data_IF_428113534391
#
_entry.id   IF_428113534391
#
_cell.length_a   1.000
_cell.length_b   1.000
_cell.length_c   1.000
_cell.angle_alpha   90.00
_cell.angle_beta   90.00
_cell.angle_gamma   90.00
#
_symmetry.space_group_name_H-M   'P 1'
#
loop_
_entity.id
_entity.type
_entity.pdbx_description
1 polymer ?
#
# COMPACT_ATOMS: atom_id res chain seq x y z
N UNK A 1 7.14 12.88 -25.68
CA UNK A 1 7.61 12.02 -24.43
C UNK A 1 6.98 11.39 -24.68
N UNK A 2 7.45 9.57 -24.66
CA UNK A 2 6.55 8.39 -24.08
C UNK A 2 6.22 8.45 -22.74
N UNK A 3 5.90 7.76 -22.47
CA UNK A 3 4.79 8.04 -20.50
C UNK A 3 5.72 6.66 -20.72
N UNK A 4 6.96 6.88 -19.94
CA UNK A 4 7.39 6.13 -18.90
C UNK A 4 6.97 4.68 -18.54
N UNK A 5 6.44 3.51 -18.81
CA UNK A 5 5.69 2.49 -17.87
C UNK A 5 6.42 2.54 -16.95
N UNK A 6 5.50 3.01 -15.68
CA UNK A 6 6.05 2.82 -13.63
C UNK A 6 6.47 0.86 -13.92
N UNK A 7 7.42 0.89 -13.64
CA UNK A 7 7.84 -0.32 -13.49
C UNK A 7 7.07 -1.00 -11.75
N UNK A 8 6.85 -2.42 -11.48
CA UNK A 8 6.84 -2.41 -10.26
C UNK A 8 7.80 -2.44 -9.09
N UNK A 9 9.04 -1.98 -9.41
CA UNK A 9 10.32 -1.86 -8.62
C UNK A 9 10.03 -0.23 -8.13
N UNK A 10 9.69 0.76 -9.01
CA UNK A 10 9.45 2.04 -8.97
C UNK A 10 8.45 1.86 -8.23
N UNK A 11 7.39 1.68 -8.47
CA UNK A 11 5.52 1.41 -7.05
C UNK A 11 6.71 1.23 -6.11
N UNK A 12 7.19 -0.19 -5.82
CA UNK A 12 7.96 -0.15 -4.11
C UNK A 12 8.42 1.01 -3.63
N UNK A 13 9.47 0.94 -4.22
CA UNK A 13 10.31 2.44 -3.87
C UNK A 13 9.38 3.84 -3.53
N UNK A 14 8.17 3.96 -4.47
CA UNK A 14 7.80 5.15 -4.37
C UNK A 14 6.82 5.03 -2.91
N UNK A 15 5.77 3.38 -2.84
CA UNK A 15 5.66 3.24 -1.40
C UNK A 15 6.16 3.12 0.23
N UNK A 16 7.71 2.51 -0.58
CA UNK A 16 8.27 2.93 0.97
C UNK A 16 8.64 3.94 1.30
N UNK A 17 8.80 5.27 0.36
CA UNK A 17 8.60 6.30 0.52
C UNK A 17 7.54 7.05 1.34
N UNK A 18 6.76 6.83 1.45
CA UNK A 18 5.17 7.04 1.86
C UNK A 18 5.32 6.34 3.06
N UNK A 19 5.39 4.92 3.19
CA UNK A 19 5.71 4.28 4.54
C UNK A 19 6.63 4.85 5.43
N UNK A 20 7.74 5.36 4.98
CA UNK A 20 8.68 6.35 5.94
C UNK A 20 8.34 7.65 6.62
N UNK A 21 7.81 8.17 5.64
CA UNK A 21 6.70 8.72 6.70
C UNK A 21 5.81 8.66 7.67
N UNK A 22 5.94 7.14 8.23
CA UNK A 22 5.20 6.93 9.23
C UNK A 22 6.20 6.77 10.57
N UNK A 23 7.58 6.22 9.67
CA UNK A 23 8.27 6.69 11.03
C UNK A 23 9.50 7.99 10.82
N UNK A 24 9.65 8.38 12.35
CA UNK A 24 10.61 9.24 12.41
C UNK A 24 12.35 9.23 11.84
N UNK A 25 12.48 8.24 11.96
CA UNK A 25 14.20 7.89 11.19
C UNK A 25 14.22 6.32 10.64
N UNK A 26 15.44 6.35 9.63
CA UNK A 26 15.67 5.70 8.41
C UNK A 26 16.20 4.53 9.63
N UNK A 27 16.68 4.89 10.62
CA UNK A 27 16.93 3.42 11.74
C UNK A 27 15.62 2.94 12.44
N UNK A 28 15.00 3.78 12.53
CA UNK A 28 13.43 3.25 12.77
C UNK A 28 12.38 2.66 11.77
N UNK A 29 12.62 2.77 10.69
CA UNK A 29 12.00 1.93 9.61
C UNK A 29 12.85 0.94 9.51
N UNK A 30 14.38 0.92 9.73
CA UNK A 30 15.45 -0.46 9.75
C UNK A 30 15.09 -1.00 10.94
N UNK A 31 14.79 -0.86 11.77
CA UNK A 31 14.16 -1.76 12.97
C UNK A 31 12.96 -2.50 12.62
N UNK A 32 12.04 -1.66 12.38
CA UNK A 32 10.61 -2.11 12.00
C UNK A 32 10.82 -3.24 10.62
N UNK A 33 11.36 -3.05 9.98
CA UNK A 33 11.41 -4.27 8.54
C UNK A 33 12.56 -4.68 9.11
N UNK A 34 13.69 -5.37 9.84
CA UNK A 34 14.84 -5.80 10.20
C UNK A 34 15.57 -5.87 8.92
N UNK A 35 15.76 -5.09 8.76
CA UNK A 35 17.11 -4.54 7.75
C UNK A 35 18.23 -3.74 8.38
N UNK A 36 19.56 -3.76 7.66
CA UNK A 36 20.07 -2.75 7.85
C UNK A 36 20.06 -1.31 7.63
N UNK A 37 20.30 -0.20 8.42
CA UNK A 37 20.09 1.00 8.30
C UNK A 37 20.55 1.72 6.80
N UNK A 38 21.90 1.07 6.66
CA UNK A 38 22.47 1.47 5.45
C UNK A 38 21.54 1.12 4.20
N UNK A 39 21.16 -0.14 4.24
CA UNK A 39 20.08 -0.79 2.82
C UNK A 39 19.10 0.60 2.95
N UNK A 40 18.69 0.50 3.69
CA UNK A 40 17.21 1.65 4.01
C UNK A 40 17.66 2.77 2.80
N UNK A 41 18.76 3.54 2.73
CA UNK A 41 19.31 4.61 2.43
C UNK A 41 19.55 4.75 1.35
N UNK A 42 19.77 3.26 0.64
CA UNK A 42 19.95 2.69 -1.02
C UNK A 42 18.60 2.70 -1.48
N UNK A 43 18.02 1.90 -0.27
CA UNK A 43 16.34 1.35 -1.36
C UNK A 43 15.27 2.60 -1.09
N UNK A 44 15.71 4.11 -0.04
CA UNK A 44 15.03 4.96 -0.66
C UNK A 44 15.54 6.51 -1.49
N UNK A 45 16.82 6.21 -1.90
CA UNK A 45 17.36 7.22 -2.95
C UNK A 45 17.28 6.34 -4.17
N UNK A 46 16.97 4.79 -4.37
CA UNK A 46 16.82 4.38 -5.95
C UNK A 46 18.03 4.63 -6.15
N UNK A 47 18.95 4.54 -5.77
CA UNK A 47 20.15 4.57 -6.52
C UNK A 47 20.95 3.07 -6.67
N UNK A 48 21.22 2.53 -7.68
CA UNK A 48 22.06 1.41 -8.34
C UNK A 48 21.67 0.07 -7.64
N UNK A 49 20.77 -0.45 -8.55
CA UNK A 49 20.64 -2.22 -8.51
C UNK A 49 19.63 -2.81 -7.53
N UNK A 50 19.76 -2.19 -5.97
CA UNK A 50 19.09 -2.53 -5.58
C UNK A 50 17.57 -2.32 -5.33
N UNK A 51 16.91 -3.58 -5.91
CA UNK A 51 15.69 -2.86 -5.92
C UNK A 51 14.84 -4.08 -4.73
N UNK A 52 13.55 -3.26 -4.43
CA UNK A 52 12.70 -4.04 -3.40
C UNK A 52 12.24 -5.25 -4.04
N UNK A 53 13.20 -6.49 -3.93
CA UNK A 53 12.66 -7.75 -3.96
C UNK A 53 11.51 -8.46 -3.71
N UNK A 54 10.71 -8.93 -4.11
CA UNK A 54 9.82 -9.74 -3.84
C UNK A 54 9.31 -10.21 -1.98
N UNK A 55 10.41 -10.94 -2.23
CA UNK A 55 9.95 -11.49 -0.25
C UNK A 55 10.62 -10.09 0.56
N UNK A 56 11.43 -8.87 0.36
CA UNK A 56 11.10 -7.65 1.12
C UNK A 56 9.97 -6.68 1.26
N UNK A 57 9.53 -7.13 -0.47
CA UNK A 57 7.94 -6.31 -0.32
C UNK A 57 6.93 -7.15 0.60
N UNK A 58 6.91 -8.48 0.24
CA UNK A 58 5.90 -8.92 0.98
C UNK A 58 6.20 -8.80 2.98
N UNK A 59 7.55 -8.89 3.46
CA UNK A 59 7.87 -8.49 4.81
C UNK A 59 7.76 -7.02 5.51
N UNK A 60 7.69 -5.97 4.05
CA UNK A 60 7.08 -4.74 4.78
C UNK A 60 5.85 -4.48 4.57
N UNK A 61 5.43 -5.25 3.40
CA UNK A 61 3.52 -5.46 3.79
C UNK A 61 2.94 -5.97 5.66
N UNK A 62 3.68 -7.18 5.39
CA UNK A 62 2.93 -7.58 6.52
C UNK A 62 4.09 -6.53 8.25
N UNK A 63 4.77 -6.50 8.30
CA UNK A 63 5.12 -5.06 9.14
C UNK A 63 4.44 -3.76 9.59
N UNK A 64 3.39 -3.44 8.01
CA UNK A 64 2.88 -2.24 7.94
C UNK A 64 1.46 -2.51 8.40
N UNK A 65 1.18 -4.10 8.19
CA UNK A 65 -0.28 -4.28 8.08
C UNK A 65 -1.04 -4.05 6.69
N UNK A 66 -0.50 -4.09 5.70
CA UNK A 66 -0.89 -3.96 4.47
C UNK A 66 -1.37 -5.58 3.45
N UNK A 67 -2.44 -4.89 2.72
CA UNK A 67 -2.87 -6.30 1.91
C UNK A 67 -1.88 -6.75 0.92
N UNK A 68 -1.45 -7.66 1.05
CA UNK A 68 -0.55 -8.40 0.08
C UNK A 68 -0.98 -8.32 -1.19
N UNK A 69 0.60 -7.57 -2.15
CA UNK A 69 0.68 -6.64 -3.32
C UNK A 69 0.17 -5.19 -3.11
N UNK A 70 0.29 -4.49 -2.15
CA UNK A 70 0.03 -3.53 -1.97
C UNK A 70 1.10 -2.65 -2.17
N UNK A 71 2.82 -2.64 -2.15
CA UNK A 71 3.51 -2.11 -2.56
C UNK A 71 3.65 -2.37 -3.81
N UNK A 72 3.12 -2.88 -4.74
CA UNK A 72 3.26 -3.38 -6.34
C UNK A 72 2.09 -2.21 -7.13
N UNK A 73 1.21 -2.23 -6.42
CA UNK A 73 0.16 -1.25 -6.93
C UNK A 73 0.42 -0.16 -7.66
N UNK A 74 -0.24 0.60 -9.01
CA UNK A 74 0.00 1.68 -9.27
C UNK A 74 0.00 3.09 -8.53
N UNK A 75 -1.09 2.54 -7.60
CA UNK A 75 -1.76 3.50 -6.32
C UNK A 75 -1.50 2.96 -4.68
N UNK A 76 -1.19 3.72 -3.98
CA UNK A 76 -1.21 3.38 -2.90
C UNK A 76 -1.75 4.44 -2.00
N UNK A 77 -3.01 3.70 -1.17
CA UNK A 77 -3.15 4.70 0.00
C UNK A 77 -2.77 4.25 1.55
N UNK A 78 -1.87 4.93 2.23
CA UNK A 78 -1.77 4.35 3.73
C UNK A 78 -2.96 4.55 4.58
N UNK A 79 -4.15 5.24 4.43
CA UNK A 79 -5.11 4.98 4.88
C UNK A 79 -6.13 4.46 4.27
N UNK A 80 -6.13 2.82 4.71
CA UNK A 80 -7.33 1.97 4.34
C UNK A 80 -7.29 2.34 6.36
N UNK A 81 -8.21 3.45 6.72
CA UNK A 81 -9.08 2.83 8.04
C UNK A 81 -9.61 2.06 7.78
N UNK A 82 -9.13 0.90 9.27
CA UNK A 82 -9.95 -0.42 9.38
C UNK A 82 -11.24 0.20 9.72
N UNK A 83 -12.43 -0.55 8.99
CA UNK A 83 -13.58 -0.40 8.40
C UNK A 83 -14.04 0.11 9.77
N UNK A 84 -14.82 1.26 10.20
CA UNK A 84 -15.06 1.66 12.07
C UNK A 84 -16.47 0.62 11.86
N UNK A 85 -17.10 0.86 13.21
CA UNK A 85 -18.37 0.09 13.53
C UNK A 85 -19.62 0.11 12.19
N UNK A 86 -19.69 1.47 12.34
CA UNK A 86 -20.68 1.96 10.87
C UNK A 86 -20.79 1.29 9.50
N UNK A 87 -19.22 1.32 9.12
CA UNK A 87 -18.68 0.55 7.90
C UNK A 87 -18.65 -0.61 8.04
N UNK A 88 -18.38 -1.64 8.88
CA UNK A 88 -18.65 -2.88 9.50
C UNK A 88 -20.56 -2.98 9.39
N UNK A 89 -21.12 -2.13 10.11
CA UNK A 89 -22.29 -2.14 9.77
C UNK A 89 -23.20 -2.66 8.53
N UNK A 90 -23.24 -1.39 8.00
CA UNK A 90 -23.59 -0.82 6.57
C UNK A 90 -22.99 -2.51 5.73
N UNK A 91 -21.84 -3.17 5.65
CA UNK A 91 -21.64 -4.16 5.20
C UNK A 91 -22.17 -5.87 5.39
N UNK A 92 -22.40 -5.92 6.78
CA UNK A 92 -23.70 -6.49 7.32
C UNK A 92 -24.39 -6.07 6.60
N UNK A 93 -25.37 -5.07 7.32
CA UNK A 93 -26.75 -5.23 5.90
C UNK A 93 -26.86 -5.24 4.50
N UNK A 94 -25.65 -4.76 4.35
CA UNK A 94 -25.38 -5.25 2.63
C UNK A 94 -25.96 -6.62 2.24
N UNK A 95 -25.14 -6.99 2.84
CA UNK A 95 -24.71 -8.53 3.06
C UNK A 95 -25.96 -9.49 3.04
N UNK A 96 -26.79 -9.22 4.32
CA UNK A 96 -28.31 -9.68 4.47
C UNK A 96 -29.01 -9.51 3.56
N UNK A 97 -29.02 -8.51 3.08
CA UNK A 97 -30.65 -7.85 1.67
C UNK A 97 -29.68 -8.84 0.30
N UNK A 98 -28.92 -9.23 0.24
CA UNK A 98 -28.42 -9.93 -0.85
C UNK A 98 -27.53 -9.49 -2.36
N UNK A 99 -27.44 -8.07 -1.66
CA UNK A 99 -27.16 -6.76 -2.38
C UNK A 99 -25.69 -7.27 -3.41
N UNK A 100 -26.01 -7.57 -4.90
CA UNK A 100 -24.40 -7.89 -5.16
C UNK A 100 -23.77 -6.43 -5.48
N UNK A 101 -22.56 -6.43 -5.00
CA UNK A 101 -21.34 -5.66 -4.93
C UNK A 101 -21.05 -4.70 -6.19
N UNK A 102 -20.94 -5.78 -7.33
CA UNK A 102 -20.82 -4.86 -8.81
C UNK A 102 -22.05 -3.44 -8.37
N UNK A 103 -22.94 -4.41 -8.74
CA UNK A 103 -24.15 -3.10 -8.99
C UNK A 103 -24.39 -1.90 -7.48
N UNK A 104 -23.76 -2.33 -6.18
CA UNK A 104 -23.21 -1.31 -5.38
C UNK A 104 -22.48 -0.25 -5.92
N UNK A 105 -21.20 -0.69 -6.71
CA UNK A 105 -20.21 0.07 -6.70
C UNK A 105 -20.68 1.22 -8.61
N UNK A 106 -21.68 0.02 -8.99
CA UNK A 106 -22.20 1.49 -9.94
C UNK A 106 -23.43 2.39 -9.60
N UNK A 107 -23.74 2.13 -8.30
CA UNK A 107 -24.90 3.09 -7.73
C UNK A 107 -24.10 4.10 -7.28
N UNK A 108 -23.04 3.46 -6.47
CA UNK A 108 -21.96 5.47 -5.87
C UNK A 108 -21.49 5.59 -7.00
N UNK A 109 -21.31 5.19 -8.00
CA UNK A 109 -20.40 5.54 -9.08
C UNK A 109 -21.46 7.16 -9.84
N UNK A 110 -22.54 6.60 -10.06
CA UNK A 110 -24.22 7.59 -10.39
C UNK A 110 -24.58 8.77 -9.34
N UNK A 111 -24.22 8.44 -8.27
CA UNK A 111 -24.33 9.43 -7.27
C UNK A 111 -23.27 10.43 -7.06
N UNK A 112 -22.44 10.17 -7.65
CA UNK A 112 -21.12 11.10 -7.81
C UNK A 112 -20.92 11.97 -8.60
N UNK A 113 -22.22 11.78 -9.56
CA UNK A 113 -22.17 12.71 -10.97
C UNK A 113 -23.45 13.89 -10.65
#
# INVERSE_FOLDING_TARGET
MGDKMQSIYDNRAMHLRELRKKCNTNRELSEVIEVKEQVIGQLLKGETGKKIGTALARRIEEKFDLPQNALDQSHFSLEQEAPDNETLEIARKLKELGVNPEKLVKLVELLKN
#
